data_IF_517781466263
#
_entry.id   IF_517781466263
#
_cell.length_a   1.000
_cell.length_b   1.000
_cell.length_c   1.000
_cell.angle_alpha   90.00
_cell.angle_beta   90.00
_cell.angle_gamma   90.00
#
_symmetry.space_group_name_H-M   'P 1'
#
loop_
_entity.id
_entity.type
_entity.pdbx_description
1 polymer ?
#
# COMPACT_ATOMS: atom_id res chain seq x y z
N UNK A 1 -19.56 19.78 3.86
CA UNK A 1 -21.13 19.98 3.85
C UNK A 1 -21.65 18.29 4.99
N UNK A 2 -22.57 18.48 5.67
CA UNK A 2 -23.38 16.89 6.29
C UNK A 2 -23.52 16.05 5.11
N UNK A 3 -23.87 14.65 5.21
CA UNK A 3 -24.54 14.26 4.77
C UNK A 3 -26.11 14.61 4.06
N UNK A 4 -26.45 15.14 4.66
CA UNK A 4 -27.78 15.61 4.09
C UNK A 4 -27.68 16.97 4.05
N UNK A 5 -26.42 17.56 4.07
CA UNK A 5 -26.62 18.60 2.82
C UNK A 5 -26.07 18.29 1.49
N UNK A 6 -25.04 17.47 1.66
CA UNK A 6 -25.04 16.94 -0.02
C UNK A 6 -26.40 16.19 -1.18
N UNK A 7 -27.14 15.37 0.15
CA UNK A 7 -28.37 15.02 -0.37
C UNK A 7 -29.48 15.96 -0.98
N UNK A 8 -29.46 16.77 -0.58
CA UNK A 8 -30.17 18.18 -0.68
C UNK A 8 -29.41 19.12 -2.02
N UNK A 9 -28.18 18.74 -1.99
CA UNK A 9 -27.22 19.67 -3.15
C UNK A 9 -27.57 18.94 -4.60
N UNK A 10 -27.79 16.85 -4.07
CA UNK A 10 -28.21 16.33 -5.02
C UNK A 10 -29.18 16.37 -6.15
N UNK A 11 -30.05 16.72 -4.99
CA UNK A 11 -31.15 16.57 -5.05
C UNK A 11 -31.47 17.67 -6.53
N UNK A 12 -30.64 18.91 -5.91
CA UNK A 12 -30.92 20.03 -6.60
C UNK A 12 -30.33 19.71 -7.94
N UNK A 13 -29.12 19.30 -7.91
CA UNK A 13 -28.18 19.17 -9.14
C UNK A 13 -28.80 18.46 -10.24
N UNK A 14 -29.62 17.20 -9.65
CA UNK A 14 -30.43 16.35 -10.52
C UNK A 14 -31.25 16.90 -11.36
N UNK A 15 -31.91 18.24 -11.30
CA UNK A 15 -32.89 19.33 -11.71
C UNK A 15 -32.41 20.33 -12.26
N UNK A 16 -31.02 20.08 -12.74
CA UNK A 16 -30.47 21.44 -13.14
C UNK A 16 -29.79 20.60 -15.12
N UNK A 17 -29.94 21.78 -16.05
CA UNK A 17 -29.44 21.17 -16.89
C UNK A 17 -27.87 21.28 -16.85
N UNK A 18 -27.29 20.99 -18.46
CA UNK A 18 -26.13 20.82 -18.51
C UNK A 18 -25.13 19.84 -18.20
N UNK A 19 -25.47 18.76 -18.12
CA UNK A 19 -25.15 17.49 -17.59
C UNK A 19 -24.68 17.55 -16.24
N UNK A 20 -25.47 18.45 -15.32
CA UNK A 20 -25.27 18.15 -13.95
C UNK A 20 -25.70 17.13 -13.50
N UNK A 21 -26.59 16.13 -13.59
CA UNK A 21 -27.28 15.48 -13.35
C UNK A 21 -26.16 14.25 -12.95
N UNK A 22 -25.49 13.84 -13.98
CA UNK A 22 -24.19 12.99 -14.43
C UNK A 22 -23.79 13.18 -13.02
N UNK A 23 -22.92 14.37 -12.43
CA UNK A 23 -22.47 14.73 -11.79
C UNK A 23 -22.93 14.17 -10.21
N UNK A 24 -24.83 14.51 -10.08
CA UNK A 24 -25.04 14.18 -9.05
C UNK A 24 -25.36 13.23 -8.58
N UNK A 25 -25.61 11.74 -10.05
CA UNK A 25 -25.20 10.35 -9.74
C UNK A 25 -23.97 10.01 -9.35
N UNK A 26 -22.99 10.90 -9.84
CA UNK A 26 -21.45 10.55 -9.18
C UNK A 26 -20.85 10.59 -8.11
N UNK A 27 -21.75 12.05 -7.05
CA UNK A 27 -21.72 12.40 -6.19
C UNK A 27 -22.56 11.35 -5.40
N UNK A 28 -23.54 11.04 -5.52
CA UNK A 28 -24.47 9.68 -4.47
C UNK A 28 -23.80 8.69 -4.33
N UNK A 29 -23.71 8.43 -5.86
CA UNK A 29 -22.75 7.05 -5.46
C UNK A 29 -21.19 6.87 -4.86
N UNK A 30 -20.32 8.39 -4.72
CA UNK A 30 -19.65 8.26 -4.02
C UNK A 30 -19.94 8.42 -2.11
N UNK A 31 -20.60 8.66 -1.82
CA UNK A 31 -21.19 9.14 -0.26
C UNK A 31 -21.89 8.17 0.03
N UNK A 32 -22.62 7.47 -0.91
CA UNK A 32 -22.76 5.73 -0.61
C UNK A 32 -21.70 4.66 -0.49
N UNK A 33 -20.70 4.69 -0.79
CA UNK A 33 -19.34 3.97 -0.40
C UNK A 33 -18.63 4.64 0.18
N UNK A 34 -18.19 5.96 0.86
CA UNK A 34 -17.73 6.48 1.60
C UNK A 34 -18.71 5.97 2.70
N UNK A 35 -19.89 5.63 2.85
CA UNK A 35 -20.79 5.83 4.33
C UNK A 35 -20.89 4.11 4.64
N UNK A 36 -21.09 3.43 3.37
CA UNK A 36 -21.34 2.02 3.43
C UNK A 36 -20.29 1.10 4.21
N UNK A 37 -18.88 1.45 3.72
CA UNK A 37 -18.33 0.36 4.09
C UNK A 37 -17.28 0.86 5.78
N UNK A 38 -18.44 0.54 6.57
CA UNK A 38 -17.49 0.91 8.24
C UNK A 38 -16.40 -0.47 7.82
N UNK A 39 -16.71 -1.84 7.76
CA UNK A 39 -15.98 -2.87 7.87
C UNK A 39 -16.17 -3.98 6.81
N UNK A 40 -15.37 -4.05 6.18
CA UNK A 40 -14.99 -5.48 5.01
C UNK A 40 -14.12 -6.84 5.50
N UNK A 41 -14.21 -7.64 5.26
CA UNK A 41 -13.86 -9.14 5.29
C UNK A 41 -13.03 -9.36 4.05
N UNK A 42 -11.41 -8.58 4.43
CA UNK A 42 -10.81 -9.12 3.18
C UNK A 42 -10.07 -11.06 3.05
N UNK A 43 -10.47 -11.87 2.10
CA UNK A 43 -10.06 -12.94 2.50
C UNK A 43 -8.62 -12.86 1.25
N UNK A 44 -7.68 -13.72 2.75
CA UNK A 44 -5.87 -13.46 1.87
C UNK A 44 -5.82 -14.80 1.88
N UNK A 45 -5.76 -16.01 1.15
CA UNK A 45 -6.05 -17.27 1.25
C UNK A 45 -6.87 -18.13 1.99
N UNK A 46 -5.59 -19.29 3.23
CA UNK A 46 -6.36 -19.41 4.66
C UNK A 46 -6.93 -18.00 5.77
N UNK A 47 -6.50 -16.42 5.24
CA UNK A 47 -6.09 -15.66 6.09
C UNK A 47 -7.33 -14.90 6.32
N UNK A 48 -8.30 -14.05 7.30
CA UNK A 48 -9.00 -12.68 6.49
C UNK A 48 -8.83 -11.89 8.16
N UNK A 49 -8.49 -10.79 7.26
CA UNK A 49 -8.85 -9.58 7.98
C UNK A 49 -9.96 -8.42 7.58
N UNK A 50 -10.61 -7.99 8.80
CA UNK A 50 -11.52 -7.62 8.98
C UNK A 50 -11.08 -6.10 9.05
N UNK A 51 -11.04 -5.34 7.65
CA UNK A 51 -10.46 -3.94 7.22
C UNK A 51 -11.88 -2.92 7.73
N UNK A 52 -11.29 -2.41 8.17
CA UNK A 52 -11.85 -1.14 9.44
C UNK A 52 -12.05 -1.11 10.65
N UNK A 53 -11.89 -2.48 10.97
CA UNK A 53 -12.10 -2.94 12.43
C UNK A 53 -10.97 -2.95 13.02
N UNK A 54 -10.20 -2.26 12.55
CA UNK A 54 -8.30 -1.70 13.57
C UNK A 54 -7.87 -1.39 12.11
N UNK A 55 -6.34 -1.05 12.17
CA UNK A 55 -5.43 -0.35 11.11
C UNK A 55 -4.67 -2.35 11.30
N UNK A 56 -3.91 -2.56 10.39
CA UNK A 56 -2.95 -3.72 10.57
C UNK A 56 -1.63 -3.50 10.40
N UNK A 57 -0.89 -4.07 10.39
CA UNK A 57 0.59 -3.85 10.14
C UNK A 57 1.15 -4.40 9.47
N UNK A 58 2.16 -3.85 8.54
CA UNK A 58 2.23 -4.74 7.12
C UNK A 58 3.58 -4.36 7.44
N UNK A 59 4.65 -5.18 7.94
CA UNK A 59 6.41 -5.18 8.34
C UNK A 59 7.14 -5.61 7.14
N UNK A 60 7.86 -4.77 6.96
CA UNK A 60 8.92 -4.57 5.61
C UNK A 60 10.27 -5.63 5.54
N UNK A 61 10.09 -7.11 4.67
CA UNK A 61 11.10 -7.53 4.42
C UNK A 61 11.74 -7.66 3.49
N UNK A 62 12.94 -6.49 3.71
CA UNK A 62 13.97 -6.16 2.27
C UNK A 62 15.30 -7.58 2.20
N UNK A 63 14.97 -8.11 1.52
CA UNK A 63 16.15 -9.47 1.15
C UNK A 63 17.00 -8.73 -0.43
N UNK A 64 17.43 -7.88 -0.25
CA UNK A 64 19.17 -7.41 -0.35
C UNK A 64 20.18 -7.76 -0.02
N UNK A 65 21.12 -7.79 -0.48
CA UNK A 65 22.53 -7.80 0.38
C UNK A 65 22.63 -6.78 0.46
N UNK A 66 22.63 -5.64 0.62
CA UNK A 66 22.85 -4.95 1.45
C UNK A 66 21.84 -4.64 3.17
N UNK A 67 20.85 -5.65 2.83
CA UNK A 67 20.27 -5.22 4.16
C UNK A 67 20.50 -6.61 4.94
N UNK A 68 21.23 -7.46 5.11
CA UNK A 68 21.98 -8.77 6.22
C UNK A 68 23.57 -9.24 6.16
N UNK A 69 24.21 -8.36 5.42
CA UNK A 69 25.96 -8.86 5.81
C UNK A 69 26.35 -7.52 4.58
N UNK A 70 28.10 -7.32 4.69
CA UNK A 70 28.85 -6.86 4.14
C UNK A 70 29.34 -7.23 2.94
N UNK A 71 28.91 -9.11 2.75
CA UNK A 71 29.72 -9.56 2.05
C UNK A 71 28.48 -9.58 0.67
N UNK A 72 27.41 -9.78 0.64
CA UNK A 72 26.42 -9.69 -0.66
C UNK A 72 26.31 -10.89 -0.44
N UNK A 73 26.30 -11.83 0.39
CA UNK A 73 25.12 -12.85 0.54
C UNK A 73 24.29 -12.96 1.53
N UNK A 74 22.75 -13.21 0.78
CA UNK A 74 21.35 -12.81 1.92
C UNK A 74 21.40 -14.04 2.69
N UNK A 75 21.50 -13.81 3.82
CA UNK A 75 21.56 -14.95 4.81
C UNK A 75 20.13 -15.36 5.28
N UNK A 76 19.37 -16.84 4.49
CA UNK A 76 17.92 -16.77 4.77
C UNK A 76 17.78 -16.70 6.24
N UNK A 77 18.24 -17.22 7.09
CA UNK A 77 17.74 -17.92 8.30
C UNK A 77 17.41 -16.36 8.76
N UNK A 78 18.88 -15.05 8.98
CA UNK A 78 18.63 -13.66 9.52
C UNK A 78 17.32 -13.33 8.99
N UNK A 79 17.19 -13.31 7.69
CA UNK A 79 15.64 -12.92 6.82
C UNK A 79 14.62 -13.58 7.83
N UNK A 80 14.57 -14.83 7.86
CA UNK A 80 13.56 -15.19 8.88
C UNK A 80 13.30 -14.98 10.32
N UNK A 81 14.58 -15.15 10.76
CA UNK A 81 14.16 -14.81 12.08
C UNK A 81 14.19 -13.25 12.12
N UNK A 82 14.25 -12.24 11.31
CA UNK A 82 13.75 -11.36 11.30
C UNK A 82 11.98 -10.86 11.16
N UNK A 83 11.93 -11.99 10.28
CA UNK A 83 10.42 -12.16 10.08
C UNK A 83 9.38 -12.40 10.72
N UNK A 84 9.87 -13.27 12.00
CA UNK A 84 9.52 -13.69 13.28
C UNK A 84 9.74 -12.93 14.21
N UNK A 85 10.58 -12.33 14.76
CA UNK A 85 10.46 -10.94 15.36
C UNK A 85 9.35 -9.90 15.01
N UNK A 86 9.62 -9.69 13.84
CA UNK A 86 8.39 -8.97 13.26
C UNK A 86 7.06 -9.64 13.69
N UNK A 87 6.64 -10.46 13.38
CA UNK A 87 5.75 -10.80 14.05
C UNK A 87 5.31 -10.94 15.26
N UNK A 88 6.11 -11.53 16.34
CA UNK A 88 6.04 -11.28 17.66
C UNK A 88 6.11 -9.28 18.27
N UNK A 89 6.54 -8.76 17.70
CA UNK A 89 6.24 -7.37 17.53
C UNK A 89 4.73 -7.12 17.26
N UNK A 90 4.03 -7.85 16.52
CA UNK A 90 3.17 -7.56 15.79
C UNK A 90 2.59 -7.11 14.83
N UNK A 91 3.20 -7.70 13.52
CA UNK A 91 3.38 -7.75 12.58
C UNK A 91 1.64 -8.44 11.94
N UNK A 92 0.96 -7.81 11.21
CA UNK A 92 0.27 -8.67 10.42
C UNK A 92 0.12 -9.05 9.25
N UNK A 93 1.24 -8.13 8.95
CA UNK A 93 1.83 -9.16 7.45
C UNK A 93 2.75 -9.24 7.46
N UNK A 94 3.62 -9.86 6.81
CA UNK A 94 5.31 -9.99 6.20
C UNK A 94 5.11 -9.71 4.50
N UNK A 95 5.84 -8.43 3.84
CA UNK A 95 6.01 -8.32 2.76
C UNK A 95 7.52 -8.14 2.38
N UNK A 96 7.94 -9.05 1.99
CA UNK A 96 9.14 -9.89 1.10
C UNK A 96 9.32 -8.72 -0.25
N UNK A 97 10.17 -8.01 0.02
CA UNK A 97 11.08 -7.52 -1.57
C UNK A 97 12.37 -8.25 -1.98
N UNK A 98 12.63 -8.75 -3.18
CA UNK A 98 13.95 -8.82 -3.42
C UNK A 98 14.86 -7.72 -4.29
N UNK A 99 14.11 -6.84 -4.72
CA UNK A 99 14.49 -5.75 -5.74
C UNK A 99 14.36 -4.07 -4.63
N UNK A 100 15.52 -3.56 -4.86
CA UNK A 100 15.39 -2.17 -4.32
C UNK A 100 14.71 -1.25 -5.10
N UNK A 101 13.51 -1.01 -4.15
CA UNK A 101 12.66 0.22 -5.40
C UNK A 101 12.59 1.30 -4.89
N UNK A 102 13.58 2.20 -4.30
CA UNK A 102 14.51 3.39 -3.89
C UNK A 102 14.86 3.81 -4.51
N UNK A 103 14.54 5.39 -4.97
CA UNK A 103 14.92 6.42 -5.54
C UNK A 103 16.13 6.01 -6.39
N UNK A 104 16.67 5.84 -7.85
CA UNK A 104 17.79 6.07 -8.25
C UNK A 104 18.34 4.14 -8.36
N UNK A 105 17.44 3.44 -7.53
CA UNK A 105 17.75 1.76 -7.94
C UNK A 105 18.55 1.76 -9.45
N UNK A 106 18.97 0.34 -9.83
CA UNK A 106 18.85 -0.32 -10.79
C UNK A 106 17.86 -1.45 -11.04
N UNK A 107 17.51 -2.04 -12.07
CA UNK A 107 16.69 -3.15 -11.86
C UNK A 107 17.44 -4.75 -11.69
N UNK A 108 17.11 -5.01 -11.35
CA UNK A 108 18.24 -6.90 -11.56
C UNK A 108 16.96 -7.92 -12.56
N UNK A 109 17.86 -8.81 -12.58
CA UNK A 109 16.88 -9.97 -13.66
C UNK A 109 15.80 -10.42 -12.65
N UNK A 110 14.99 -11.30 -13.35
CA UNK A 110 14.04 -11.93 -12.64
C UNK A 110 14.94 -13.61 -11.72
N UNK A 111 15.73 -13.86 -12.96
CA UNK A 111 16.50 -14.60 -12.24
C UNK A 111 16.82 -14.44 -10.35
N UNK A 112 17.86 -13.08 -11.02
CA UNK A 112 18.14 -12.77 -9.47
C UNK A 112 17.70 -12.44 -8.11
N UNK A 113 16.50 -11.62 -8.72
CA UNK A 113 15.51 -11.46 -7.80
C UNK A 113 14.86 -12.54 -6.86
N UNK A 114 14.75 -13.80 -7.64
CA UNK A 114 13.97 -15.43 -7.55
C UNK A 114 15.11 -15.80 -6.45
N UNK A 115 16.61 -15.92 -6.64
CA UNK A 115 17.44 -16.10 -6.15
C UNK A 115 17.65 -16.02 -4.60
N UNK A 116 17.18 -14.63 -4.57
CA UNK A 116 16.93 -13.69 -3.48
C UNK A 116 15.91 -14.37 -2.21
N UNK A 117 14.71 -13.99 -3.07
CA UNK A 117 12.80 -14.01 -2.05
C UNK A 117 12.60 -15.48 -2.29
N UNK A 118 12.95 -16.43 -3.14
CA UNK A 118 12.85 -17.82 -3.31
C UNK A 118 12.92 -18.90 -2.14
N UNK A 119 14.26 -18.55 -1.91
CA UNK A 119 14.80 -19.27 -0.28
C UNK A 119 13.86 -18.89 0.91
N UNK A 120 13.86 -17.60 0.86
CA UNK A 120 13.11 -16.84 2.44
C UNK A 120 12.02 -17.39 2.25
N UNK A 121 11.13 -17.33 1.04
CA UNK A 121 9.86 -17.54 1.26
C UNK A 121 9.21 -19.05 1.46
N UNK A 122 10.26 -19.90 0.71
CA UNK A 122 9.76 -21.31 1.05
C UNK A 122 10.06 -21.86 2.83
N UNK A 123 11.09 -21.07 3.46
CA UNK A 123 11.10 -21.51 4.96
C UNK A 123 10.35 -20.44 5.59
N UNK A 124 9.91 -19.03 5.46
CA UNK A 124 8.68 -18.32 6.16
C UNK A 124 7.39 -18.81 5.94
N UNK A 125 6.85 -19.59 4.85
CA UNK A 125 5.38 -20.23 4.81
C UNK A 125 5.43 -21.22 5.89
N UNK A 126 6.65 -21.54 6.27
CA UNK A 126 6.30 -22.79 7.32
C UNK A 126 7.08 -22.29 9.27
N UNK A 127 7.35 -21.09 9.23
CA UNK A 127 7.68 -20.62 10.22
C UNK A 127 6.61 -19.45 10.44
N UNK A 128 5.84 -18.62 9.79
CA UNK A 128 5.15 -17.54 10.33
C UNK A 128 3.54 -17.54 10.23
N UNK A 129 2.74 -17.62 10.71
CA UNK A 129 1.34 -17.91 10.97
C UNK A 129 0.66 -16.40 10.54
N UNK A 130 1.36 -15.28 9.47
CA UNK A 130 0.71 -14.36 9.08
C UNK A 130 0.81 -14.26 7.49
N UNK A 131 -0.32 -13.95 7.14
CA UNK A 131 -0.26 -13.44 5.45
C UNK A 131 0.98 -13.03 4.80
N UNK A 132 1.70 -13.70 4.32
CA UNK A 132 3.18 -13.03 3.17
C UNK A 132 2.80 -12.38 1.31
N UNK A 133 3.14 -11.16 1.61
CA UNK A 133 3.15 -10.22 0.55
C UNK A 133 4.13 -10.15 -0.33
N UNK A 134 4.03 -10.49 -1.50
CA UNK A 134 5.56 -10.73 -2.71
C UNK A 134 5.87 -9.09 -3.18
N UNK A 135 6.36 -8.01 -2.73
CA UNK A 135 6.68 -7.02 -3.13
C UNK A 135 7.72 -6.99 -4.63
N UNK A 136 6.95 -7.12 -5.80
CA UNK A 136 7.49 -7.19 -6.71
C UNK A 136 6.43 -6.67 -8.27
N UNK A 137 7.06 -6.14 -9.26
CA UNK A 137 5.88 -5.87 -10.16
C UNK A 137 6.43 -6.82 -11.64
N UNK A 138 7.04 -7.58 -11.28
CA UNK A 138 7.85 -8.66 -12.68
C UNK A 138 6.95 -9.56 -12.08
N UNK A 139 5.74 -10.17 -13.23
CA UNK A 139 5.17 -11.33 -13.31
C UNK A 139 5.83 -12.92 -12.91
N UNK A 140 6.78 -13.12 -13.54
CA UNK A 140 7.25 -14.40 -13.34
C UNK A 140 7.71 -14.57 -11.54
N UNK A 141 8.10 -13.14 -10.97
CA UNK A 141 8.69 -13.56 -9.40
C UNK A 141 7.03 -13.86 -8.45
N UNK A 142 6.25 -12.61 -9.42
CA UNK A 142 4.99 -13.01 -8.04
C UNK A 142 4.38 -14.33 -8.40
N UNK A 143 4.71 -14.49 -9.76
CA UNK A 143 3.87 -16.55 -9.83
C UNK A 143 4.43 -17.36 -8.97
N UNK A 144 5.90 -17.42 -8.93
CA UNK A 144 6.62 -18.06 -8.48
C UNK A 144 6.69 -18.11 -6.69
N UNK A 145 6.37 -16.93 -6.30
CA UNK A 145 5.79 -16.41 -5.17
C UNK A 145 4.51 -17.19 -4.63
N UNK A 146 3.50 -17.02 -5.30
CA UNK A 146 2.39 -17.50 -4.65
C UNK A 146 2.21 -18.63 -5.13
N UNK A 147 3.29 -19.25 -5.99
CA UNK A 147 3.29 -21.27 -6.30
C UNK A 147 3.69 -21.94 -4.94
N UNK A 148 4.74 -20.75 -3.89
CA UNK A 148 5.47 -20.93 -2.82
C UNK A 148 4.85 -20.76 -1.59
N UNK A 149 3.37 -19.83 -1.84
CA UNK A 149 2.41 -19.86 -0.85
C UNK A 149 1.90 -18.17 -0.15
N UNK A 150 3.01 -17.46 -0.69
CA UNK A 150 2.81 -16.37 -0.46
C UNK A 150 1.04 -15.79 -1.12
N UNK A 151 0.63 -14.86 -0.56
CA UNK A 151 -0.73 -14.64 -0.55
C UNK A 151 -1.32 -12.91 -0.49
N UNK A 152 -0.39 -12.28 -0.90
CA UNK A 152 -0.60 -10.71 -1.14
C UNK A 152 0.22 -10.58 -2.43
N UNK A 153 -0.72 -9.86 -3.24
CA UNK A 153 0.97 -9.24 -4.26
C UNK A 153 0.49 -7.65 -4.19
N UNK A 154 1.97 -7.21 -4.02
CA UNK A 154 2.26 -5.59 -3.50
C UNK A 154 2.69 -5.00 -5.08
N UNK A 155 2.34 -4.74 -5.95
CA UNK A 155 2.57 -4.26 -6.99
C UNK A 155 2.90 -2.63 -7.66
N UNK A 156 4.06 -2.26 -7.35
CA UNK A 156 4.72 -1.35 -7.08
C UNK A 156 4.06 0.09 -8.81
N UNK A 157 3.38 -1.07 -9.53
CA UNK A 157 3.76 -0.41 -10.88
C UNK A 157 2.16 -0.34 -11.13
N UNK A 158 1.11 -0.55 -10.30
CA UNK A 158 -0.40 -0.31 -10.49
C UNK A 158 -1.07 -1.29 -11.22
N UNK A 159 -0.54 -2.76 -11.15
CA UNK A 159 -1.34 -3.50 -12.35
C UNK A 159 -0.87 -2.80 -13.84
N UNK A 160 -0.12 -2.08 -13.98
CA UNK A 160 -0.21 -1.43 -15.64
C UNK A 160 0.66 -2.62 -16.41
N UNK A 161 1.04 -3.87 -16.14
CA UNK A 161 1.57 -4.82 -16.90
C UNK A 161 0.16 -5.98 -17.12
N UNK A 162 -0.48 -6.28 -17.94
CA UNK A 162 -1.29 -7.28 -18.29
C UNK A 162 -0.83 -8.66 -17.98
N UNK A 163 0.32 -9.44 -17.75
CA UNK A 163 0.42 -10.87 -17.42
C UNK A 163 0.20 -10.68 -15.98
N UNK A 164 0.35 -9.29 -15.41
CA UNK A 164 0.61 -9.35 -13.89
C UNK A 164 -1.16 -9.46 -13.43
N UNK A 165 -2.07 -8.32 -13.85
CA UNK A 165 -3.44 -9.16 -14.25
C UNK A 165 -3.81 -10.56 -14.46
N UNK A 166 -3.63 -11.14 -15.36
CA UNK A 166 -4.00 -12.31 -15.61
C UNK A 166 -3.20 -13.06 -14.16
N UNK A 167 -2.03 -12.79 -13.76
CA UNK A 167 -1.68 -13.50 -12.54
C UNK A 167 -2.59 -13.23 -11.49
N UNK A 168 -2.93 -12.04 -11.25
CA UNK A 168 -3.79 -11.96 -10.29
C UNK A 168 -5.31 -12.79 -10.12
N UNK A 169 -5.81 -12.45 -11.33
CA UNK A 169 -7.08 -12.93 -11.22
C UNK A 169 -6.91 -14.17 -11.22
N UNK A 170 -6.14 -15.02 -11.84
CA UNK A 170 -5.66 -16.84 -11.93
C UNK A 170 -5.61 -17.06 -10.17
N UNK A 171 -4.76 -16.44 -9.52
CA UNK A 171 -4.92 -17.18 -8.07
C UNK A 171 -5.71 -16.80 -7.31
N UNK A 172 -6.61 -15.28 -7.68
CA UNK A 172 -7.59 -15.08 -6.61
C UNK A 172 -7.28 -14.49 -5.39
N UNK A 173 -5.61 -13.86 -5.09
CA UNK A 173 -5.27 -13.02 -4.05
C UNK A 173 -5.52 -11.59 -4.03
N UNK A 174 -5.36 -11.38 -2.90
CA UNK A 174 -5.28 -9.63 -2.57
C UNK A 174 -4.53 -9.28 -3.68
N UNK A 175 -4.30 -7.97 -4.32
CA UNK A 175 -2.94 -6.95 -4.78
C UNK A 175 -3.44 -5.55 -4.34
N UNK A 176 -1.95 -5.25 -4.27
CA UNK A 176 -1.66 -3.66 -3.90
C UNK A 176 -1.27 -3.37 -4.64
N UNK A 177 -2.50 -2.04 -5.46
CA UNK A 177 -1.92 -0.93 -6.80
C UNK A 177 -1.18 0.20 -6.00
N UNK A 178 -0.07 0.28 -6.46
CA UNK A 178 0.66 1.98 -5.89
C UNK A 178 0.51 2.35 -6.64
N UNK A 179 0.31 4.33 -6.62
CA UNK A 179 0.58 4.92 -7.50
C UNK A 179 1.86 5.39 -7.40
N UNK A 180 2.95 5.49 -8.58
CA UNK A 180 3.84 5.90 -8.85
C UNK A 180 3.47 6.86 -10.38
N UNK A 181 4.73 7.88 -10.66
CA UNK A 181 5.06 8.52 -11.60
C UNK A 181 6.44 8.45 -12.24
N UNK A 182 6.52 7.86 -13.37
CA UNK A 182 7.87 7.47 -13.90
C UNK A 182 8.25 6.57 -13.10
N UNK A 183 9.20 6.11 -12.86
CA UNK A 183 9.88 4.64 -12.74
C UNK A 183 10.82 4.48 -11.65
N UNK A 184 11.09 3.90 -10.67
CA UNK A 184 12.12 3.97 -9.63
C UNK A 184 13.60 4.81 -10.13
N UNK A 185 13.52 4.54 -10.90
CA UNK A 185 15.18 4.91 -11.52
C UNK A 185 14.91 6.61 -11.37
N UNK A 186 14.06 6.93 -12.04
CA UNK A 186 13.63 7.88 -12.69
C UNK A 186 12.76 9.21 -11.96
N UNK A 187 11.99 8.72 -11.25
CA UNK A 187 10.01 9.06 -10.27
C UNK A 187 10.85 10.12 -9.69
N UNK A 188 11.89 10.80 -9.01
CA UNK A 188 12.45 11.79 -8.52
C UNK A 188 12.69 13.20 -9.26
N UNK A 189 12.74 12.69 -10.46
CA UNK A 189 13.50 13.83 -11.63
C UNK A 189 12.49 14.63 -11.98
N UNK A 190 11.91 16.01 -11.21
CA UNK A 190 11.14 17.02 -11.07
C UNK A 190 9.46 16.12 -11.50
N UNK A 191 8.81 16.03 -10.51
CA UNK A 191 7.73 15.42 -10.42
C UNK A 191 7.06 16.72 -10.34
N UNK A 192 6.08 16.75 -11.36
CA UNK A 192 4.80 17.67 -11.84
C UNK A 192 3.67 17.21 -11.66
N UNK A 193 2.98 18.22 -10.58
CA UNK A 193 1.52 17.74 -10.29
C UNK A 193 0.63 18.68 -10.40
N UNK A 194 -0.61 19.21 -10.87
CA UNK A 194 -1.09 20.24 -10.95
C UNK A 194 -2.38 20.15 -9.64
N UNK A 195 -2.87 18.84 -9.19
CA UNK A 195 -3.16 18.70 -8.08
C UNK A 195 -3.00 16.65 -7.92
N UNK A 196 -2.29 16.47 -7.23
CA UNK A 196 -0.99 15.56 -6.78
C UNK A 196 -2.02 14.56 -6.16
N UNK A 197 -3.21 14.59 -5.74
CA UNK A 197 -4.25 13.92 -5.21
C UNK A 197 -5.42 13.98 -5.97
N UNK A 198 -5.81 14.35 -6.66
CA UNK A 198 -6.57 14.71 -7.89
C UNK A 198 -6.20 13.36 -8.84
N UNK A 199 -4.97 13.95 -9.23
CA UNK A 199 -4.16 12.88 -10.32
C UNK A 199 -4.08 11.59 -9.71
N UNK A 200 -4.10 11.04 -8.34
CA UNK A 200 -3.66 9.66 -7.89
C UNK A 200 -5.30 9.23 -8.16
N UNK A 201 -6.43 10.15 -7.92
CA UNK A 201 -7.41 9.62 -7.55
C UNK A 201 -8.03 8.85 -8.76
N UNK A 202 -8.19 9.93 -10.22
CA UNK A 202 -8.30 9.81 -11.65
C UNK A 202 -7.45 8.33 -11.77
N UNK A 203 -5.72 8.21 -11.57
CA UNK A 203 -5.55 6.77 -11.33
C UNK A 203 -6.31 5.97 -11.21
N UNK A 204 -6.32 5.73 -9.63
CA UNK A 204 -6.59 4.53 -9.22
C UNK A 204 -8.34 4.21 -9.55
N UNK A 205 -9.09 5.14 -10.04
CA UNK A 205 -10.07 4.99 -10.67
C UNK A 205 -10.19 4.50 -11.71
N UNK A 206 -8.69 4.34 -13.18
CA UNK A 206 -9.17 3.94 -14.35
C UNK A 206 -7.94 2.31 -13.68
N UNK A 207 -7.35 2.23 -13.23
CA UNK A 207 -6.70 1.22 -12.91
C UNK A 207 -7.75 0.02 -11.84
N UNK A 208 -8.57 0.63 -11.16
CA UNK A 208 -9.83 -0.53 -9.98
C UNK A 208 -10.98 -0.56 -11.53
N UNK A 209 -11.01 -0.02 -12.05
CA UNK A 209 -12.02 -0.40 -12.83
C UNK A 209 -11.77 -1.82 -14.17
N UNK A 210 -10.17 -1.19 -14.53
CA UNK A 210 -9.77 -1.93 -15.41
C UNK A 210 -9.08 -3.63 -14.72
N UNK A 211 -8.94 -3.24 -13.75
CA UNK A 211 -8.08 -4.71 -12.75
C UNK A 211 -9.88 -5.54 -12.61
N UNK A 212 -11.01 -4.96 -12.31
CA UNK A 212 -12.42 -5.64 -11.60
C UNK A 212 -12.47 -6.15 -13.17
N UNK A 213 -12.84 -5.48 -14.21
CA UNK A 213 -13.00 -5.94 -15.50
C UNK A 213 -12.16 -7.22 -16.06
N UNK A 214 -11.09 -6.92 -15.26
CA UNK A 214 -10.55 -8.13 -16.15
C UNK A 214 -10.28 -9.66 -14.74
N UNK A 215 -11.31 -9.31 -13.54
CA UNK A 215 -10.94 -10.36 -12.86
C UNK A 215 -10.47 -10.43 -11.60
N UNK A 216 -10.17 -9.21 -11.08
CA UNK A 216 -9.60 -8.91 -9.77
C UNK A 216 -9.93 -7.82 -9.22
N UNK A 217 -10.70 -8.22 -7.87
CA UNK A 217 -11.92 -7.73 -7.30
C UNK A 217 -11.20 -7.11 -5.50
N UNK A 218 -10.23 -7.97 -5.15
CA UNK A 218 -9.59 -7.49 -4.40
C UNK A 218 -8.78 -6.88 -4.30
N UNK A 219 -8.58 -5.59 -4.58
CA UNK A 219 -7.56 -4.23 -4.71
C UNK A 219 -7.73 -3.92 -3.35
N UNK A 220 -6.44 -3.53 -2.81
CA UNK A 220 -6.13 -2.28 -2.22
C UNK A 220 -5.11 -1.25 -2.52
N UNK A 221 -5.14 -0.09 -2.03
CA UNK A 221 -4.90 1.66 -3.02
C UNK A 221 -3.67 1.53 -2.03
N UNK A 222 -2.76 2.26 -2.96
CA UNK A 222 -1.46 2.47 -1.60
C UNK A 222 -1.03 3.87 -2.35
N UNK A 223 -1.35 5.41 -2.31
CA UNK A 223 -1.01 6.62 -3.36
C UNK A 223 0.74 6.98 -3.59
N UNK A 224 1.50 5.82 -2.73
CA UNK A 224 2.99 5.64 -3.22
C UNK A 224 3.89 7.04 -2.47
N UNK A 225 3.75 7.30 -1.10
CA UNK A 225 3.93 8.31 -0.30
C UNK A 225 5.69 8.27 -0.66
N UNK A 226 6.50 9.14 -1.33
CA UNK A 226 7.72 9.33 -1.75
C UNK A 226 8.31 8.63 -3.16
N UNK A 227 7.04 8.06 -3.78
CA UNK A 227 7.57 7.71 -5.39
C UNK A 227 6.97 8.32 -6.12
N UNK A 228 7.99 9.48 -6.69
CA UNK A 228 7.53 10.03 -7.59
C UNK A 228 7.00 11.45 -7.60
N UNK A 229 7.58 12.01 -6.17
CA UNK A 229 7.08 12.76 -5.10
C UNK A 229 7.96 13.76 -4.42
N UNK A 230 7.64 15.23 -4.61
CA UNK A 230 8.37 16.09 -3.56
C UNK A 230 7.61 15.92 -2.16
N UNK A 231 7.99 16.94 -1.62
CA UNK A 231 8.22 17.30 -0.28
C UNK A 231 6.43 17.40 -0.07
N UNK A 232 6.18 18.71 -0.67
CA UNK A 232 4.99 19.15 -0.59
C UNK A 232 3.62 18.04 -0.80
N UNK A 233 4.11 17.42 -2.27
CA UNK A 233 3.10 16.33 -2.54
C UNK A 233 3.10 15.55 -1.41
N UNK A 234 4.28 14.86 -0.94
CA UNK A 234 3.92 13.81 0.29
C UNK A 234 3.14 14.52 1.56
N UNK A 235 3.05 15.59 1.47
CA UNK A 235 2.32 16.56 2.99
C UNK A 235 1.27 16.55 2.30
N UNK A 236 0.86 17.03 0.85
CA UNK A 236 -0.27 17.15 0.87
C UNK A 236 -1.62 15.88 0.67
N UNK A 237 -0.61 14.61 0.25
CA UNK A 237 -1.18 13.34 0.24
C UNK A 237 -1.51 13.07 1.67
N UNK A 238 -1.00 13.24 2.68
CA UNK A 238 -1.36 13.00 3.71
C UNK A 238 -2.28 13.71 4.00
N UNK A 239 -2.25 15.08 4.21
CA UNK A 239 -3.23 15.89 4.80
C UNK A 239 -4.47 15.61 4.29
N UNK A 240 -4.69 14.97 2.82
CA UNK A 240 -5.94 14.74 2.25
C UNK A 240 -6.25 13.18 1.33
N UNK A 241 -5.51 12.19 2.61
CA UNK A 241 -5.58 11.05 2.88
C UNK A 241 -6.65 10.54 2.74
N UNK A 242 -7.81 10.99 3.04
CA UNK A 242 -9.17 10.83 3.36
C UNK A 242 -10.23 10.59 2.10
N UNK A 243 -10.06 11.34 1.12
CA UNK A 243 -10.37 11.65 -0.23
C UNK A 243 -10.81 10.03 -0.92
N UNK A 244 -9.73 9.35 -0.65
CA UNK A 244 -9.19 8.08 -1.27
C UNK A 244 -10.27 6.86 -0.54
N UNK A 245 -10.48 7.44 0.74
CA UNK A 245 -12.13 6.39 0.97
C UNK A 245 -13.54 6.77 -0.02
N UNK A 246 -13.32 7.31 -0.73
CA UNK A 246 -14.37 7.39 -1.80
C UNK A 246 -14.60 6.07 -3.14
N UNK A 247 -13.21 5.63 -2.99
CA UNK A 247 -12.61 4.71 -3.85
C UNK A 247 -13.23 3.47 -3.08
N UNK A 248 -13.70 2.99 -1.98
CA UNK A 248 -14.11 2.06 -1.38
C UNK A 248 -13.25 0.66 -1.71
N UNK A 249 -11.96 1.13 -1.48
CA UNK A 249 -11.01 -0.12 -1.15
C UNK A 249 -10.37 0.20 -0.27
N UNK A 250 -9.57 -1.00 0.21
CA UNK A 250 -8.68 -0.40 1.93
C UNK A 250 -7.66 0.07 1.10
N UNK A 251 -7.17 0.75 1.94
CA UNK A 251 -6.01 2.05 1.92
C UNK A 251 -4.73 1.55 2.88
N UNK A 252 -3.77 1.18 2.02
CA UNK A 252 -2.06 0.85 2.70
C UNK A 252 -1.61 2.05 2.49
N UNK A 253 -0.65 2.75 3.40
CA UNK A 253 0.39 3.73 3.58
C UNK A 253 1.79 3.31 4.03
N UNK A 254 2.59 3.81 3.41
CA UNK A 254 4.07 3.23 3.74
C UNK A 254 4.79 4.61 4.29
N UNK A 255 4.62 5.34 5.72
CA UNK A 255 5.45 7.04 5.27
C UNK A 255 7.07 6.02 6.50
N UNK A 256 7.42 4.97 6.52
CA UNK A 256 8.24 4.37 6.96
C UNK A 256 9.75 5.61 7.02
N UNK A 257 10.30 6.13 6.98
CA UNK A 257 11.95 6.42 7.30
C UNK A 257 11.93 7.00 5.61
N UNK A 258 11.05 7.58 5.31
CA UNK A 258 10.92 8.11 3.66
C UNK A 258 11.77 9.34 3.71
N UNK A 259 12.46 10.07 2.94
CA UNK A 259 13.01 11.01 2.37
C UNK A 259 12.29 12.65 3.08
N UNK A 260 10.82 12.23 2.70
CA UNK A 260 10.03 13.69 3.26
C UNK A 260 10.20 13.80 5.36
N UNK A 261 10.09 12.93 5.39
CA UNK A 261 10.45 13.22 7.33
C UNK A 261 11.78 13.75 7.32
N UNK A 262 13.25 13.00 6.46
CA UNK A 262 14.37 14.05 6.92
C UNK A 262 14.49 14.96 6.15
N UNK A 263 13.49 15.38 5.50
CA UNK A 263 14.03 17.26 4.78
C UNK A 263 12.83 17.85 5.80
N UNK A 264 12.31 17.63 7.07
CA UNK A 264 11.26 18.38 7.48
C UNK A 264 11.97 18.33 9.03
N UNK A 265 13.08 16.89 9.40
CA UNK A 265 13.43 17.31 10.93
C UNK A 265 15.24 17.56 10.47
N UNK A 266 15.47 17.46 9.03
CA UNK A 266 16.67 17.59 9.26
C UNK A 266 17.64 15.98 9.66
N UNK A 267 17.40 14.66 9.39
CA UNK A 267 17.04 13.39 9.55
C UNK A 267 17.72 12.80 9.19
N UNK A 268 19.09 11.89 8.89
CA UNK A 268 19.26 10.40 8.21
C UNK A 268 18.01 9.78 8.52
N UNK A 269 18.45 8.29 7.14
CA UNK A 269 17.02 7.55 7.00
C UNK A 269 17.26 6.54 8.34
N UNK A 270 18.11 6.41 9.03
CA UNK A 270 18.51 5.57 10.30
C UNK A 270 17.81 6.55 11.46
N UNK A 271 17.18 7.71 11.89
CA UNK A 271 16.93 8.24 12.94
C UNK A 271 15.46 8.84 12.60
N UNK A 272 14.57 8.65 11.61
CA UNK A 272 13.52 8.89 11.29
C UNK A 272 12.22 8.30 12.18
N UNK A 273 12.32 7.96 13.04
CA UNK A 273 11.40 7.08 14.13
C UNK A 273 10.07 7.70 14.52
N UNK A 274 10.53 8.91 15.11
CA UNK A 274 9.30 9.85 15.76
C UNK A 274 8.80 10.37 14.62
N UNK A 275 9.52 10.90 13.09
CA UNK A 275 8.95 11.12 12.55
C UNK A 275 7.73 10.40 11.40
N UNK A 276 8.39 8.98 11.21
CA UNK A 276 7.73 7.74 11.07
C UNK A 276 6.29 7.39 11.73
N UNK A 277 6.26 7.85 13.29
CA UNK A 277 5.22 7.41 14.07
C UNK A 277 4.30 8.44 14.27
N UNK A 278 4.56 10.00 13.76
CA UNK A 278 3.93 10.63 13.96
C UNK A 278 3.03 10.85 12.42
N UNK A 279 3.84 10.71 11.33
CA UNK A 279 3.48 10.45 9.96
C UNK A 279 1.92 9.23 9.90
N UNK A 280 2.67 7.83 10.43
CA UNK A 280 1.57 6.68 10.78
C UNK A 280 0.26 7.16 11.35
N UNK A 281 0.69 7.92 12.58
CA UNK A 281 -0.48 7.80 13.45
C UNK A 281 -1.66 9.39 12.50
N UNK A 282 -1.00 9.91 11.84
CA UNK A 282 -2.08 11.11 10.92
C UNK A 282 -2.48 9.84 9.66
N UNK A 283 -1.96 9.38 9.12
CA UNK A 283 -2.46 8.51 8.25
C UNK A 283 -3.56 7.52 8.86
N UNK A 284 -3.73 7.21 9.92
CA UNK A 284 -4.53 6.05 10.82
C UNK A 284 -5.49 7.02 10.70
N UNK A 285 -5.57 7.93 11.68
CA UNK A 285 -6.58 9.22 11.71
C UNK A 285 -6.86 9.55 10.28
N UNK A 286 -6.37 9.90 9.23
CA UNK A 286 -7.00 9.99 8.07
C UNK A 286 -7.48 8.64 7.24
N UNK A 287 -7.56 7.68 7.89
CA UNK A 287 -8.48 6.34 7.25
C UNK A 287 -7.70 5.02 7.00
N UNK A 288 -6.50 5.11 6.70
CA UNK A 288 -5.60 4.12 6.62
C UNK A 288 -5.92 2.67 6.70
N UNK A 289 -6.39 1.62 6.80
CA UNK A 289 -6.23 0.71 6.85
C UNK A 289 -4.94 -0.77 6.78
N UNK A 290 -3.81 -0.68 6.39
CA UNK A 290 -2.49 -0.93 6.36
C UNK A 290 -1.95 0.39 6.31
N UNK A 291 -0.64 -0.52 7.52
CA UNK A 291 0.46 0.86 7.47
C UNK A 291 1.61 0.02 7.01
N UNK A 292 2.34 0.48 6.21
CA UNK A 292 3.99 -0.83 5.47
C UNK A 292 5.59 0.17 6.50
N UNK A 293 5.91 -0.67 7.23
CA UNK A 293 6.99 0.02 8.47
C UNK A 293 8.09 -1.05 8.75
N UNK A 294 9.08 -0.05 9.08
CA UNK A 294 10.54 -1.05 9.45
C UNK A 294 10.18 -1.51 11.03
N UNK A 295 9.93 -0.14 11.24
CA UNK A 295 10.33 -0.13 12.93
C UNK A 295 8.64 -1.01 13.50
N UNK A 296 8.32 -2.00 13.47
CA UNK A 296 6.89 -2.74 13.78
C UNK A 296 6.64 -2.85 15.14
N UNK A 297 7.20 -2.73 16.06
CA UNK A 297 7.41 -2.76 17.23
C UNK A 297 6.43 -1.25 17.76
N UNK A 298 7.09 -0.62 17.56
CA UNK A 298 6.46 1.24 17.60
C UNK A 298 5.69 1.58 17.09
N UNK A 299 5.41 1.39 15.61
CA UNK A 299 4.33 1.77 15.15
C UNK A 299 2.95 0.89 15.45
N UNK A 300 3.11 -0.73 16.19
CA UNK A 300 1.65 -1.03 16.60
C UNK A 300 1.23 -0.63 17.52
N UNK A 301 2.77 -0.23 18.45
CA UNK A 301 1.88 0.72 19.66
C UNK A 301 1.17 1.82 19.62
N UNK A 302 1.76 2.78 18.37
CA UNK A 302 0.77 3.36 17.85
C UNK A 302 -0.56 3.38 17.21
N UNK A 303 -0.51 2.38 16.65
CA UNK A 303 -1.49 1.59 15.98
C UNK A 303 -2.48 1.42 17.21
N UNK A 304 -1.89 0.76 18.15
CA UNK A 304 -3.03 0.21 19.10
C UNK A 304 -4.02 1.46 19.48
N UNK A 305 -3.06 2.77 20.02
CA UNK A 305 -3.34 3.94 20.44
C UNK A 305 -4.61 4.67 19.56
N UNK A 306 -4.30 4.90 18.40
CA UNK A 306 -4.91 5.57 17.29
C UNK A 306 -6.36 4.79 16.84
N UNK A 307 -6.07 3.23 16.51
CA UNK A 307 -7.25 2.43 16.67
C UNK A 307 -8.59 2.83 17.56
N UNK A 308 -8.14 3.06 19.32
CA UNK A 308 -8.75 2.84 20.24
C UNK A 308 -9.42 4.81 20.56
N UNK A 309 -8.74 5.32 19.59
CA UNK A 309 -9.15 6.62 19.50
C UNK A 309 -10.56 6.93 18.38
N UNK A 310 -10.05 6.51 16.92
CA UNK A 310 -10.54 6.77 15.47
C UNK A 310 -11.45 5.40 15.44
N UNK A 311 -11.15 4.07 15.60
CA UNK A 311 -11.75 3.25 15.13
C UNK A 311 -13.23 2.21 15.36
N UNK A 312 -14.37 3.54 16.33
CA UNK A 312 -15.07 2.61 16.98
C UNK A 312 -16.54 2.48 15.81
#
# INVERSE_FOLDING_TARGET
GTIKQYESLINKLKMQPFGLKNIADEIEERLTVFERKKYQKLKIGKYSLGIGKRTYIMGILNVTPDSFSGDGITNIENAVEKAKKMVEEGADIIDVGGESTRPFSKPISELDEWKRVGPVLKKLMKEVDVPVSIDSYKPMIVKKALDSGASIINDISGLRNKEMVKTAAKYDVPVIIMHMKGTPRNMQKKPEYRDVVGEIFSFFEKRIEYAENNGVDKIIIDPGIGFGKNLEHNLEIIRRLKEFKSLGKPLLVGPSRKSFIGQILDLPAGKRLEGTLASAALCINNGADIIRVHDVKECNMVRRFMDAVVRK
#
